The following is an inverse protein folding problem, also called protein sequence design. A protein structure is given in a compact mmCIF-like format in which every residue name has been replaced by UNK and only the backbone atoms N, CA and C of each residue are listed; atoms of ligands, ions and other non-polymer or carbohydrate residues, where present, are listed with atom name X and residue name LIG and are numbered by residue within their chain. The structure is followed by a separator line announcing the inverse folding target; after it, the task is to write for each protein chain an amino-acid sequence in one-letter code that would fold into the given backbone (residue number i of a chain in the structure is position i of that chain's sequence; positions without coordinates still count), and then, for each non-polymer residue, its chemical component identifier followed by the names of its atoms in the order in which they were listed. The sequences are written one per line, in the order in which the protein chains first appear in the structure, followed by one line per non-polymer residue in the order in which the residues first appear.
data_IF_722695235207
#
_entry.id   IF_722695235207
#
_cell.length_a   1.000
_cell.length_b   1.000
_cell.length_c   1.000
_cell.angle_alpha   90.00
_cell.angle_beta   90.00
_cell.angle_gamma   90.00
#
_symmetry.space_group_name_H-M   'P 1'
#
loop_
_entity.id
_entity.type
_entity.pdbx_description
1 polymer ?
#
# COMPACT_ATOMS: atom_id res chain seq x y z
N UNK A 1 -23.97 12.24 -2.34
CA UNK A 1 -23.12 11.32 -1.38
C UNK A 1 -22.15 12.10 -0.76
N UNK A 2 -21.45 11.15 0.01
CA UNK A 2 -20.57 11.87 1.22
C UNK A 2 -19.13 11.10 1.01
N UNK A 3 -18.36 11.64 0.62
CA UNK A 3 -16.81 11.39 0.44
C UNK A 3 -16.27 10.65 1.00
N UNK A 4 -15.81 9.76 0.63
CA UNK A 4 -14.65 8.47 1.06
C UNK A 4 -13.54 8.87 1.40
N UNK A 5 -13.06 9.49 0.58
CA UNK A 5 -11.59 9.98 -0.11
C UNK A 5 -11.41 11.26 0.19
N UNK A 6 -10.18 12.00 0.44
CA UNK A 6 -10.18 12.88 0.93
C UNK A 6 -8.69 13.50 0.27
N UNK A 7 -8.67 13.88 -0.57
CA UNK A 7 -7.21 14.62 -1.19
C UNK A 7 -6.45 15.89 -1.27
N UNK A 8 -5.59 16.11 -0.47
CA UNK A 8 -4.96 17.58 -0.07
C UNK A 8 -4.04 17.15 -0.84
N UNK A 9 -3.69 18.80 -1.91
CA UNK A 9 -2.76 19.10 -3.11
C UNK A 9 -1.79 20.14 -2.07
N UNK A 10 -0.26 19.97 -1.94
CA UNK A 10 0.33 21.31 -1.13
C UNK A 10 0.48 22.56 -2.08
N UNK A 11 0.28 22.37 -3.26
CA UNK A 11 -0.18 23.23 -4.36
C UNK A 11 -0.73 22.61 -5.40
N UNK A 12 -1.42 24.14 -5.85
CA UNK A 12 -2.45 23.67 -7.14
C UNK A 12 -1.63 23.36 -8.29
N UNK A 13 -0.50 23.40 -8.55
CA UNK A 13 0.62 22.94 -9.57
C UNK A 13 0.65 21.29 -9.18
N UNK A 14 0.00 20.60 -8.36
CA UNK A 14 0.19 18.92 -8.09
C UNK A 14 -1.06 18.54 -8.97
N UNK A 15 -1.80 19.04 -9.34
CA UNK A 15 -3.31 18.96 -9.87
C UNK A 15 -2.97 17.87 -11.17
N UNK A 16 -1.77 17.96 -12.17
CA UNK A 16 -1.17 16.66 -12.43
C UNK A 16 -1.59 15.48 -12.13
N UNK A 17 -0.64 15.03 -10.97
CA UNK A 17 -0.76 14.06 -10.03
C UNK A 17 -1.88 13.61 -9.28
N UNK A 18 -2.71 14.84 -8.99
CA UNK A 18 -3.92 14.45 -8.76
C UNK A 18 -5.36 13.66 -9.50
N UNK A 19 -5.12 14.43 -10.75
CA UNK A 19 -6.12 13.68 -11.76
C UNK A 19 -6.20 12.36 -11.79
N UNK A 20 -4.57 12.10 -11.63
CA UNK A 20 -3.95 10.24 -11.82
C UNK A 20 -5.11 9.77 -11.08
N UNK A 21 -5.08 9.87 -10.06
CA UNK A 21 -5.74 9.66 -8.15
C UNK A 21 -7.59 9.69 -8.65
N UNK A 22 -8.15 10.48 -9.18
CA UNK A 22 -9.19 11.16 -10.00
C UNK A 22 -10.15 10.26 -11.15
N UNK A 23 -9.32 10.29 -11.46
CA UNK A 23 -9.11 8.87 -12.99
C UNK A 23 -9.77 7.95 -12.30
N UNK A 24 -9.12 7.30 -11.49
CA UNK A 24 -9.05 6.11 -10.58
C UNK A 24 -10.26 5.46 -9.98
N UNK A 25 -10.71 7.08 -8.55
CA UNK A 25 -11.50 7.12 -8.32
C UNK A 25 -13.23 7.20 -8.90
N UNK A 26 -12.93 7.79 -9.82
CA UNK A 26 -14.34 8.02 -10.93
C UNK A 26 -14.50 6.26 -11.66
N UNK A 27 -13.46 5.71 -12.25
CA UNK A 27 -13.48 4.45 -12.64
C UNK A 27 -14.50 3.41 -11.65
N UNK A 28 -13.89 3.68 -10.17
CA UNK A 28 -13.89 2.84 -8.85
C UNK A 28 -15.39 3.48 -8.41
N UNK A 29 -15.90 4.15 -8.70
CA UNK A 29 -17.24 5.29 -8.22
C UNK A 29 -17.34 5.05 -6.70
N UNK A 30 -15.75 6.10 -6.30
CA UNK A 30 -15.67 5.83 -4.82
C UNK A 30 -15.95 7.54 -4.91
N UNK A 31 -16.53 7.87 -3.87
CA UNK A 31 -16.34 9.13 -3.75
C UNK A 31 -15.60 10.05 -3.08
N UNK A 32 -15.23 11.50 -3.82
CA UNK A 32 -13.70 11.88 -3.05
C UNK A 32 -14.21 13.42 -2.81
N UNK A 33 -13.30 14.10 -1.90
CA UNK A 33 -13.54 15.55 -2.35
C UNK A 33 -11.76 16.03 -2.16
N UNK A 34 -11.46 17.14 -2.77
CA UNK A 34 -10.30 17.44 -3.37
C UNK A 34 -9.69 18.70 -3.02
N UNK A 35 -9.30 19.20 -2.15
CA UNK A 35 -8.47 20.46 -1.36
C UNK A 35 -7.17 21.21 -1.65
N UNK A 36 -6.98 22.22 -1.81
CA UNK A 36 -5.59 22.91 -1.96
C UNK A 36 -5.31 23.54 -0.50
N UNK A 37 -4.20 23.18 0.19
CA UNK A 37 -3.98 23.38 1.65
C UNK A 37 -2.30 22.85 1.73
N UNK A 38 -1.36 23.86 1.72
CA UNK A 38 -0.22 23.80 2.39
C UNK A 38 0.05 23.65 3.72
N UNK A 39 1.25 22.97 4.10
CA UNK A 39 1.64 22.04 5.60
C UNK A 39 2.21 23.78 5.91
N UNK A 40 3.35 24.25 5.24
CA UNK A 40 4.30 24.86 5.77
C UNK A 40 3.32 26.77 5.50
N UNK A 41 2.51 26.51 4.28
CA UNK A 41 1.54 28.05 4.31
C UNK A 41 0.23 28.46 4.94
N UNK A 42 -0.07 27.23 5.38
CA UNK A 42 -2.02 26.89 5.43
C UNK A 42 -1.98 26.23 6.67
N UNK A 43 -1.05 25.91 6.96
CA UNK A 43 -1.06 24.63 8.36
C UNK A 43 -2.57 24.28 9.10
N UNK A 44 -3.00 25.88 9.53
CA UNK A 44 -4.31 25.39 10.21
C UNK A 44 -5.54 25.12 9.32
N UNK A 45 -5.47 25.65 8.07
CA UNK A 45 -6.12 25.03 7.28
C UNK A 45 -5.84 23.51 6.84
N UNK A 46 -4.93 23.13 6.99
CA UNK A 46 -4.71 21.48 6.69
C UNK A 46 -5.75 20.79 8.22
N UNK A 47 -5.42 21.78 9.25
CA UNK A 47 -5.34 20.83 10.57
C UNK A 47 -7.58 20.59 10.37
N UNK A 48 -8.02 21.84 9.96
CA UNK A 48 -8.98 22.22 9.68
C UNK A 48 -9.93 21.00 8.50
N UNK A 49 -9.31 21.04 7.53
CA UNK A 49 -10.17 20.24 6.63
C UNK A 49 -9.77 18.81 6.99
N UNK A 50 -8.48 18.13 7.68
CA UNK A 50 -8.68 16.93 7.88
C UNK A 50 -9.75 16.69 9.19
N UNK A 51 -9.21 17.03 10.68
CA UNK A 51 -10.44 16.89 11.48
C UNK A 51 -12.07 16.93 10.65
N UNK A 52 -12.24 17.79 10.29
CA UNK A 52 -13.65 17.86 9.54
C UNK A 52 -13.99 17.26 8.64
N UNK A 53 -13.14 16.49 8.00
CA UNK A 53 -13.28 15.40 6.81
C UNK A 53 -13.75 14.38 7.52
N UNK A 54 -12.76 13.67 8.76
CA UNK A 54 -12.99 12.60 9.25
C UNK A 54 -14.04 12.79 10.43
N UNK A 55 -14.70 13.62 10.68
CA UNK A 55 -16.02 13.66 11.61
C UNK A 55 -16.87 13.60 10.24
N UNK A 56 -16.88 13.87 9.03
CA UNK A 56 -18.05 13.78 8.11
C UNK A 56 -17.94 12.22 7.64
N UNK A 57 -16.80 11.63 7.59
CA UNK A 57 -16.86 9.98 7.61
C UNK A 57 -15.86 9.98 6.49
N UNK A 58 -14.90 10.29 6.39
CA UNK A 58 -13.60 10.12 5.49
C UNK A 58 -13.02 9.03 5.92
N UNK A 59 -12.78 7.94 4.92
CA UNK A 59 -11.84 6.54 6.01
C UNK A 59 -10.65 6.38 5.35
N UNK A 60 -10.12 7.33 4.01
CA UNK A 60 -9.12 7.31 3.58
C UNK A 60 -8.25 8.57 3.03
N UNK A 61 -6.98 9.34 3.55
CA UNK A 61 -6.83 9.95 3.11
C UNK A 61 -5.41 10.18 1.79
N UNK A 62 -5.47 11.21 1.29
CA UNK A 62 -4.31 11.39 0.05
C UNK A 62 -3.66 12.34 0.38
N UNK A 63 -2.40 12.45 0.70
CA UNK A 63 -1.39 13.89 0.61
C UNK A 63 -0.49 13.74 -0.74
N UNK A 64 -0.57 14.50 -1.25
CA UNK A 64 0.13 14.64 -2.57
C UNK A 64 0.91 16.14 -2.62
N UNK A 65 2.38 15.59 -2.35
CA UNK A 65 3.28 16.88 -2.17
C UNK A 65 4.71 17.11 -2.78
N UNK A 66 5.25 17.59 -3.28
CA UNK A 66 6.61 17.69 -3.47
C UNK A 66 7.68 18.50 -2.22
N UNK A 67 8.56 18.15 -2.96
CA UNK A 67 10.00 19.14 -2.15
C UNK A 67 10.13 18.55 -0.70
N UNK A 68 10.00 18.98 0.31
CA UNK A 68 9.88 18.73 1.90
C UNK A 68 8.26 18.35 2.24
N UNK A 69 8.60 17.06 1.67
CA UNK A 69 6.70 16.83 1.24
C UNK A 69 6.08 16.70 2.89
N UNK A 70 5.77 17.38 3.59
CA UNK A 70 5.37 17.23 5.20
C UNK A 70 3.85 17.39 4.88
N UNK A 71 3.17 17.42 4.22
CA UNK A 71 1.35 16.98 3.76
C UNK A 71 1.28 15.96 4.39
N UNK A 72 1.41 14.56 3.73
CA UNK A 72 1.57 13.49 4.35
C UNK A 72 1.71 13.40 5.73
N UNK A 73 2.46 13.60 6.48
CA UNK A 73 2.45 13.66 7.94
C UNK A 73 2.24 14.44 8.79
N UNK A 74 1.80 15.65 8.52
CA UNK A 74 0.96 16.53 9.07
C UNK A 74 -0.74 16.15 8.96
N UNK A 75 -1.31 15.32 7.97
CA UNK A 75 -2.28 14.76 7.87
C UNK A 75 -2.23 13.54 9.08
N UNK A 76 -1.51 12.63 8.45
CA UNK A 76 -1.28 11.69 9.44
C UNK A 76 -1.29 12.15 11.15
N UNK A 77 -0.68 12.94 11.42
CA UNK A 77 -0.59 13.56 13.05
C UNK A 77 -2.26 14.02 13.36
N UNK A 78 -3.18 14.29 12.47
CA UNK A 78 -4.05 15.02 13.05
C UNK A 78 -5.55 14.04 12.77
N UNK A 79 -5.32 12.21 11.81
CA UNK A 79 -6.15 12.10 12.29
C UNK A 79 -6.10 10.90 12.38
N UNK A 80 -7.09 9.37 12.56
CA UNK A 80 -6.51 8.16 13.00
C UNK A 80 -7.02 6.99 11.50
N UNK A 81 -7.13 7.58 10.88
CA UNK A 81 -7.34 6.98 9.46
C UNK A 81 -6.29 7.01 8.27
N UNK A 82 -6.16 6.15 7.87
CA UNK A 82 -5.07 5.73 7.22
C UNK A 82 -5.01 7.05 6.30
N UNK A 83 -3.95 7.33 6.18
CA UNK A 83 -2.74 8.21 5.00
C UNK A 83 -1.83 7.86 4.33
N UNK A 84 -2.15 7.81 2.75
CA UNK A 84 -1.51 7.48 1.72
C UNK A 84 -0.77 8.73 1.26
N UNK A 85 0.85 8.58 0.91
CA UNK A 85 1.29 9.74 0.74
C UNK A 85 2.15 9.82 -0.87
N UNK A 86 1.94 10.23 -1.71
CA UNK A 86 2.26 10.54 -2.81
C UNK A 86 3.32 11.60 -3.30
N UNK A 87 3.93 10.97 -3.42
CA UNK A 87 5.70 12.10 -3.36
C UNK A 87 5.67 12.68 -4.80
N UNK A 88 5.89 14.19 -4.88
CA UNK A 88 5.74 14.75 -6.43
C UNK A 88 7.20 14.90 -6.69
N UNK A 89 7.46 14.20 -8.42
CA UNK A 89 8.66 14.77 -8.65
C UNK A 89 8.81 16.55 -8.90
N UNK A 90 9.80 17.31 -8.10
CA UNK A 90 10.03 18.79 -8.33
C UNK A 90 11.28 19.00 -8.92
N UNK A 91 12.51 18.35 -7.98
CA UNK A 91 14.13 18.79 -8.42
C UNK A 91 14.75 17.67 -8.08
N UNK A 92 14.60 16.27 -7.13
CA UNK A 92 15.73 15.44 -7.16
C UNK A 92 15.14 13.78 -7.39
N UNK A 93 14.02 13.97 -8.83
CA UNK A 93 13.55 12.99 -8.89
C UNK A 93 12.51 12.38 -7.75
N UNK A 94 11.95 13.16 -7.07
CA UNK A 94 10.97 13.27 -6.34
C UNK A 94 11.62 12.30 -4.89
N UNK A 95 12.70 12.13 -4.77
CA UNK A 95 13.61 11.07 -3.66
C UNK A 95 13.31 12.46 -1.92
N UNK A 96 13.88 13.66 -2.13
CA UNK A 96 13.49 14.73 -1.15
C UNK A 96 11.72 14.02 -0.64
N UNK A 97 10.57 14.20 -1.42
CA UNK A 97 9.57 14.30 -1.34
C UNK A 97 9.55 12.69 -0.43
N UNK A 98 10.06 11.55 -1.27
CA UNK A 98 9.66 10.40 -1.00
C UNK A 98 10.42 9.99 0.44
N UNK A 99 11.50 10.43 0.77
CA UNK A 99 11.93 10.32 2.36
C UNK A 99 11.12 11.18 3.41
N UNK A 100 11.06 12.17 2.58
CA UNK A 100 9.83 13.18 3.85
C UNK A 100 8.64 12.07 4.40
N UNK A 101 7.75 11.76 2.96
CA UNK A 101 6.49 11.14 3.45
C UNK A 101 7.16 9.92 4.05
N UNK A 102 7.79 9.26 3.73
CA UNK A 102 8.07 7.85 4.20
C UNK A 102 8.28 7.18 5.62
N UNK A 103 9.28 8.36 5.89
CA UNK A 103 10.62 8.31 6.88
C UNK A 103 9.87 8.56 8.50
N UNK A 104 8.25 8.13 8.74
CA UNK A 104 7.49 9.11 9.54
C UNK A 104 8.38 8.30 10.83
N UNK A 105 8.01 9.42 12.39
CA UNK A 105 8.45 9.00 13.35
C UNK A 105 6.84 8.11 13.67
N UNK A 106 7.13 7.30 14.81
CA UNK A 106 6.27 6.81 15.46
C UNK A 106 5.66 7.39 16.19
N UNK A 107 4.16 7.61 16.17
CA UNK A 107 3.34 6.36 15.77
C UNK A 107 2.33 7.05 14.76
N UNK A 108 3.09 7.58 13.83
CA UNK A 108 2.49 8.86 12.38
C UNK A 108 2.44 7.85 11.65
N UNK A 109 2.35 6.45 10.98
CA UNK A 109 2.40 6.57 9.73
C UNK A 109 2.48 7.11 8.71
N UNK A 110 2.63 7.17 7.36
CA UNK A 110 1.95 6.71 5.74
C UNK A 110 2.35 5.86 5.29
N UNK A 111 1.53 5.33 4.33
CA UNK A 111 1.70 4.66 2.75
C UNK A 111 1.97 5.52 2.17
N UNK A 112 3.17 5.12 1.90
CA UNK A 112 4.05 6.11 0.84
C UNK A 112 3.81 4.87 -0.47
N UNK A 113 3.45 5.72 -1.53
CA UNK A 113 3.52 4.83 -2.89
C UNK A 113 4.54 5.67 -3.69
N UNK A 114 5.22 4.71 -4.74
CA UNK A 114 5.90 5.40 -5.95
C UNK A 114 5.77 7.59 -6.37
N UNK A 115 7.13 8.10 -6.79
CA UNK A 115 6.62 9.05 -6.75
C UNK A 115 6.11 9.35 -8.22
N UNK A 116 5.15 10.73 -7.99
CA UNK A 116 4.11 10.95 -9.28
C UNK A 116 3.25 9.55 -9.33
N UNK A 117 2.71 8.56 -8.63
CA UNK A 117 1.77 7.54 -8.39
C UNK A 117 0.83 8.06 -8.08
N UNK A 118 0.02 9.32 -8.56
CA UNK A 118 -1.37 9.49 -8.28
C UNK A 118 -2.30 8.10 -8.36
N UNK A 119 -2.22 7.38 -9.30
CA UNK A 119 -2.96 6.20 -9.85
C UNK A 119 -2.69 5.19 -8.84
N UNK A 120 -1.67 5.29 -7.97
CA UNK A 120 -1.66 3.93 -7.54
C UNK A 120 -1.69 4.32 -5.70
N UNK A 121 -1.67 5.57 -5.61
CA UNK A 121 -2.59 6.54 -4.20
C UNK A 121 -4.09 5.82 -4.50
N UNK A 122 -4.80 6.01 -5.45
CA UNK A 122 -5.93 6.10 -5.49
C UNK A 122 -6.47 4.67 -5.24
N UNK A 123 -5.38 3.29 -6.25
CA UNK A 123 -5.99 2.25 -6.17
C UNK A 123 -5.62 1.69 -4.94
N UNK A 124 -4.15 2.19 -3.78
CA UNK A 124 -4.43 1.84 -2.19
C UNK A 124 -5.57 1.69 -1.52
N UNK A 125 -5.99 2.95 -1.86
CA UNK A 125 -7.15 3.61 -1.44
C UNK A 125 -8.69 2.54 -1.75
N UNK A 126 -8.62 2.67 -2.31
CA UNK A 126 -9.86 1.49 -2.77
C UNK A 126 -9.71 0.35 -2.01
N UNK A 127 -8.17 -0.40 -2.24
CA UNK A 127 -7.95 -1.65 -1.19
C UNK A 127 -8.26 -1.35 -0.03
N UNK A 128 -7.84 -0.44 0.83
CA UNK A 128 -8.26 -0.13 1.75
C UNK A 128 -9.46 -0.31 2.23
N UNK A 129 -10.23 0.85 1.79
CA UNK A 129 -12.10 0.62 1.47
C UNK A 129 -12.56 -0.49 1.08
N UNK A 130 -12.28 -1.69 0.28
CA UNK A 130 -12.18 -3.03 0.10
C UNK A 130 -11.96 -3.98 1.29
N UNK A 131 -11.42 -3.55 2.47
CA UNK A 131 -11.85 -4.44 3.13
C UNK A 131 -13.08 -4.26 3.82
N UNK A 132 -13.82 -3.25 4.17
CA UNK A 132 -15.06 -3.79 4.39
C UNK A 132 -16.46 -3.53 3.47
N UNK A 133 -15.81 -2.74 2.21
CA UNK A 133 -16.95 -3.02 1.23
C UNK A 133 -16.65 -3.75 0.24
N UNK A 134 -17.35 -4.93 -0.11
CA UNK A 134 -17.61 -5.66 -1.20
C UNK A 134 -17.53 -5.39 -2.38
N UNK A 135 -18.12 -4.33 -2.66
CA UNK A 135 -18.62 -3.98 -3.80
C UNK A 135 -17.02 -2.93 -4.26
N UNK A 136 -16.81 -2.31 -3.95
CA UNK A 136 -15.54 -1.49 -3.75
C UNK A 136 -14.35 -2.34 -4.37
N UNK A 137 -14.29 -3.70 -3.36
CA UNK A 137 -13.45 -4.33 -3.80
C UNK A 137 -13.67 -5.30 -4.95
N UNK A 138 -14.84 -5.53 -5.54
CA UNK A 138 -15.03 -6.70 -6.88
C UNK A 138 -14.70 -5.72 -7.99
N UNK A 139 -15.01 -3.86 -7.82
CA UNK A 139 -14.66 -2.82 -8.99
C UNK A 139 -12.79 -2.98 -8.71
N UNK A 140 -12.16 -2.85 -7.98
CA UNK A 140 -10.62 -2.74 -7.78
C UNK A 140 -10.59 -4.40 -8.61
N UNK A 141 -11.28 -5.48 -8.26
CA UNK A 141 -10.51 -6.45 -8.56
C UNK A 141 -10.51 -6.76 -10.32
N UNK A 142 -11.67 -6.13 -10.84
CA UNK A 142 -12.21 -6.10 -12.14
C UNK A 142 -11.31 -5.12 -12.97
N UNK A 143 -10.73 -3.62 -12.46
CA UNK A 143 -10.34 -2.77 -13.24
C UNK A 143 -8.74 -3.45 -13.10
N UNK A 144 -8.39 -3.98 -11.82
CA UNK A 144 -6.76 -4.86 -12.36
C UNK A 144 -6.53 -5.39 -13.39
N UNK A 145 -8.08 -6.79 -14.00
CA UNK A 145 -7.67 -7.10 -14.86
C UNK A 145 -7.43 -6.34 -16.13
N UNK A 146 -7.78 -5.16 -16.18
CA UNK A 146 -7.90 -4.15 -17.23
C UNK A 146 -6.53 -4.61 -17.44
N UNK A 147 -5.49 -4.05 -16.14
CA UNK A 147 -3.97 -3.58 -16.43
C UNK A 147 -2.98 -4.68 -16.83
N UNK A 148 -3.54 -6.22 -16.62
CA UNK A 148 -3.11 -7.40 -17.08
C UNK A 148 -3.75 -7.46 -18.92
N UNK A 149 -4.82 -7.05 -19.01
CA UNK A 149 -5.08 -7.10 -20.73
C UNK A 149 -4.23 -6.35 -21.53
N UNK A 150 -3.94 -5.14 -21.09
CA UNK A 150 -3.13 -4.13 -21.41
C UNK A 150 -1.71 -4.68 -21.64
N UNK A 151 -0.97 -5.23 -21.00
CA UNK A 151 0.25 -5.95 -21.48
C UNK A 151 -0.16 -6.80 -22.60
N UNK A 152 -0.94 -7.70 -22.74
CA UNK A 152 -1.40 -8.76 -23.35
C UNK A 152 -1.20 -7.83 -24.98
N UNK A 153 -1.79 -6.77 -24.94
CA UNK A 153 -2.12 -6.36 -25.52
C UNK A 153 -0.73 -5.17 -26.77
N UNK A 154 0.19 -4.94 -25.72
CA UNK A 154 1.27 -4.35 -26.11
C UNK A 154 2.04 -4.80 -26.58
N UNK A 155 2.24 -6.34 -26.04
CA UNK A 155 3.21 -7.41 -26.38
C UNK A 155 2.81 -7.75 -27.95
N UNK A 156 0.82 -8.12 -28.20
CA UNK A 156 0.72 -8.22 -29.51
C UNK A 156 0.97 -7.27 -30.58
N UNK A 157 1.17 -5.91 -30.37
CA UNK A 157 1.31 -4.45 -30.80
C UNK A 157 3.04 -4.78 -31.62
N UNK A 158 3.58 -4.88 -30.14
CA UNK A 158 5.14 -5.54 -30.53
C UNK A 158 5.55 -6.22 -31.16
N UNK A 159 5.44 -7.34 -31.06
CA UNK A 159 5.24 -8.31 -31.72
C UNK A 159 5.02 -8.52 -32.98
N UNK A 160 3.67 -7.71 -33.81
CA UNK A 160 3.69 -7.65 -35.23
C UNK A 160 4.30 -7.10 -35.74
N UNK A 161 5.15 -6.11 -34.86
CA UNK A 161 6.62 -5.03 -35.86
C UNK A 161 7.74 -5.48 -35.54
N UNK A 162 7.86 -6.78 -35.06
CA UNK A 162 8.92 -7.44 -35.17
C UNK A 162 9.17 -8.08 -36.61
N UNK A 163 10.74 -7.98 -37.06
CA UNK A 163 10.79 -8.88 -37.46
C UNK A 163 12.36 -9.45 -37.77
N UNK A 164 13.62 -10.36 -38.33
CA UNK A 164 14.67 -10.50 -38.25
C UNK A 164 14.86 -11.86 -38.24
N UNK A 165 16.18 -12.18 -38.03
CA UNK A 165 16.71 -13.52 -39.14
C UNK A 165 16.82 -14.26 -37.68
N UNK A 166 16.74 -13.72 -36.78
CA UNK A 166 17.07 -14.86 -34.95
C UNK A 166 16.18 -14.10 -34.31
N UNK A 167 14.79 -14.24 -34.55
CA UNK A 167 13.57 -13.68 -34.02
C UNK A 167 12.42 -15.24 -34.40
N UNK A 168 12.10 -15.76 -33.32
CA UNK A 168 11.11 -16.58 -33.70
C UNK A 168 10.29 -17.22 -32.57
N UNK A 169 9.00 -16.55 -32.48
CA UNK A 169 8.04 -16.07 -31.06
C UNK A 169 7.53 -18.23 -31.06
N UNK A 170 7.83 -18.08 -29.81
CA UNK A 170 7.05 -19.72 -29.47
C UNK A 170 5.52 -19.21 -28.89
N UNK A 171 4.64 -20.32 -30.10
CA UNK A 171 3.92 -20.00 -29.61
C UNK A 171 3.63 -20.82 -27.97
N UNK A 172 2.71 -20.29 -27.00
CA UNK A 172 2.54 -20.36 -25.73
C UNK A 172 1.45 -19.85 -25.28
N UNK A 173 0.65 -21.30 -25.09
CA UNK A 173 -0.98 -21.01 -24.59
C UNK A 173 -0.85 -20.88 -23.26
N UNK A 174 -0.96 -19.21 -22.69
CA UNK A 174 -1.00 -18.61 -21.77
C UNK A 174 -2.62 -18.84 -21.08
N UNK A 175 -3.72 -19.09 -21.92
CA UNK A 175 -4.92 -19.85 -20.85
C UNK A 175 -5.07 -20.62 -20.25
N UNK A 176 -3.94 -21.81 -20.05
CA UNK A 176 -3.91 -23.23 -19.53
C UNK A 176 -3.63 -22.47 -18.04
N UNK A 177 -4.19 -22.67 -17.56
CA UNK A 177 -3.59 -22.75 -15.69
C UNK A 177 -3.35 -24.02 -15.50
N UNK A 178 -2.25 -24.08 -15.58
CA UNK A 178 -1.80 -25.62 -14.59
C UNK A 178 -2.23 -25.60 -13.26
N UNK A 179 -3.76 -26.27 -13.29
CA UNK A 179 -4.10 -26.54 -11.33
C UNK A 179 -3.07 -27.02 -10.47
N UNK A 180 -2.17 -26.35 -10.00
CA UNK A 180 -1.17 -26.52 -8.76
C UNK A 180 -2.84 -27.96 -7.78
N UNK A 181 -2.32 -28.93 -8.17
CA UNK A 181 -2.34 -30.12 -7.06
C UNK A 181 -2.30 -29.63 -5.81
N UNK A 182 -3.08 -29.08 -4.84
CA UNK A 182 -2.33 -28.70 -3.20
C UNK A 182 -3.21 -30.09 -2.10
N UNK A 183 -2.78 -30.54 -1.92
CA UNK A 183 -3.23 -31.32 -0.88
C UNK A 183 -4.20 -30.52 0.42
N UNK A 184 -5.48 -30.12 0.32
CA UNK A 184 -6.12 -29.89 0.60
C UNK A 184 -5.43 -30.19 2.40
N UNK A 185 -4.78 -29.39 3.25
CA UNK A 185 -4.68 -29.05 4.71
C UNK A 185 -5.52 -28.39 5.18
N UNK A 186 -6.52 -29.03 6.02
CA UNK A 186 -7.71 -28.46 6.87
C UNK A 186 -7.84 -26.77 6.81
N UNK A 187 -8.43 -26.01 6.59
CA UNK A 187 -8.20 -24.74 6.54
C UNK A 187 -8.97 -24.69 8.32
N UNK A 188 -7.36 -23.94 8.94
CA UNK A 188 -8.35 -23.79 10.33
C UNK A 188 -9.23 -22.64 11.03
N UNK A 189 -10.18 -22.72 11.58
CA UNK A 189 -11.67 -22.01 11.73
C UNK A 189 -11.04 -20.43 11.65
N UNK A 190 -9.69 -20.40 12.18
CA UNK A 190 -9.68 -18.80 12.72
C UNK A 190 -8.79 -18.37 11.79
N UNK A 191 -9.56 -17.30 10.70
CA UNK A 191 -8.62 -16.73 10.02
C UNK A 191 -8.03 -15.66 9.95
N UNK A 192 -6.44 -15.38 10.03
CA UNK A 192 -5.82 -14.19 10.88
C UNK A 192 -6.36 -13.05 10.17
N UNK A 193 -6.17 -11.94 10.57
CA UNK A 193 -6.55 -10.74 10.30
C UNK A 193 -5.67 -10.09 9.15
N UNK A 194 -4.45 -10.01 9.32
CA UNK A 194 -2.74 -10.11 9.17
C UNK A 194 -2.26 -11.27 8.65
N UNK A 195 -1.16 -11.16 7.39
CA UNK A 195 -0.08 -11.75 7.12
C UNK A 195 0.77 -11.20 7.46
N UNK A 196 1.77 -11.61 8.01
CA UNK A 196 3.27 -11.10 8.12
C UNK A 196 4.14 -12.01 7.58
N UNK A 197 5.09 -11.51 6.60
CA UNK A 197 5.89 -12.13 5.80
C UNK A 197 7.49 -11.98 5.40
N UNK A 198 8.01 -11.81 6.89
CA UNK A 198 9.38 -11.92 6.45
C UNK A 198 10.47 -12.87 5.34
N UNK A 199 11.26 -11.85 4.56
CA UNK A 199 11.78 -12.90 3.27
C UNK A 199 12.83 -13.65 3.69
N UNK A 200 13.15 -13.10 4.82
CA UNK A 200 14.30 -14.17 5.49
C UNK A 200 14.29 -13.83 7.01
N UNK A 201 15.26 -15.01 7.69
CA UNK A 201 15.56 -14.87 8.97
C UNK A 201 16.13 -13.46 9.80
N UNK A 202 17.03 -13.08 8.84
CA UNK A 202 17.56 -11.68 8.90
C UNK A 202 16.61 -10.32 9.19
N UNK A 203 15.36 -10.39 8.80
CA UNK A 203 14.33 -9.60 9.15
C UNK A 203 13.23 -9.96 9.96
N UNK A 204 13.42 -10.79 10.81
CA UNK A 204 13.29 -11.34 12.09
C UNK A 204 12.58 -10.32 13.14
N UNK A 205 14.17 -9.38 13.30
CA UNK A 205 13.98 -8.47 14.39
C UNK A 205 13.00 -7.42 13.91
N UNK A 206 12.51 -6.84 12.88
CA UNK A 206 12.04 -5.89 12.27
C UNK A 206 10.44 -6.97 12.53
N UNK A 207 10.23 -7.81 12.25
CA UNK A 207 9.21 -8.55 12.35
C UNK A 207 8.59 -8.91 13.61
N UNK A 208 9.39 -9.05 14.53
CA UNK A 208 8.96 -9.09 15.93
C UNK A 208 8.39 -7.75 16.16
N UNK A 209 9.21 -6.54 16.26
CA UNK A 209 8.67 -5.61 16.18
C UNK A 209 7.27 -5.29 15.97
N UNK A 210 6.98 -5.70 14.59
CA UNK A 210 6.15 -5.72 13.96
C UNK A 210 4.62 -6.10 14.99
N UNK A 211 5.08 -7.43 15.11
CA UNK A 211 3.93 -8.30 16.07
C UNK A 211 3.65 -7.69 17.13
N UNK A 212 4.60 -7.26 17.88
CA UNK A 212 4.26 -7.22 19.59
C UNK A 212 3.37 -5.85 19.41
N UNK A 213 3.48 -4.81 18.18
CA UNK A 213 2.57 -4.13 18.43
C UNK A 213 0.77 -4.77 17.78
N UNK A 214 0.89 -5.72 16.87
CA UNK A 214 -0.14 -5.98 16.69
C UNK A 214 -1.14 -6.54 17.77
N UNK A 215 -0.50 -7.30 18.17
CA UNK A 215 -0.62 -7.73 20.11
C UNK A 215 -0.93 -6.90 20.66
N UNK A 216 -0.37 -5.77 21.06
CA UNK A 216 -0.49 -4.36 21.90
C UNK A 216 -2.34 -3.82 21.06
N UNK A 217 -2.54 -4.13 20.32
CA UNK A 217 -3.84 -3.94 19.40
C UNK A 217 -4.73 -4.77 19.36
N UNK A 218 -4.49 -6.25 20.28
CA UNK A 218 -5.47 -7.75 19.29
C UNK A 218 -5.82 -7.53 18.46
N UNK A 219 -4.72 -7.83 17.52
CA UNK A 219 -4.84 -7.96 16.42
C UNK A 219 -4.35 -9.38 16.03
N UNK A 220 -5.12 -10.17 15.02
CA UNK A 220 -4.26 -11.35 15.26
C UNK A 220 -3.86 -11.69 13.87
N UNK A 221 -2.69 -12.04 13.91
CA UNK A 221 -1.85 -12.34 12.52
C UNK A 221 -1.07 -13.83 12.54
N UNK A 222 -0.72 -14.12 11.41
CA UNK A 222 0.22 -15.22 10.55
C UNK A 222 1.88 -14.80 10.40
N UNK A 223 2.65 -15.51 11.50
CA UNK A 223 3.90 -14.78 10.47
C UNK A 223 4.84 -16.05 10.43
N UNK A 224 5.32 -15.99 8.84
CA UNK A 224 5.62 -16.87 8.36
C UNK A 224 7.08 -16.73 7.38
N UNK A 225 8.27 -16.74 7.67
CA UNK A 225 9.43 -16.52 6.97
C UNK A 225 9.53 -17.58 5.62
N UNK A 226 8.98 -16.71 4.61
CA UNK A 226 9.37 -17.57 3.03
C UNK A 226 9.45 -16.51 2.33
N UNK A 227 10.29 -17.25 1.31
CA UNK A 227 10.67 -16.36 -0.12
C UNK A 227 10.70 -16.62 -0.99
N UNK A 228 9.60 -15.89 -2.09
CA UNK A 228 9.48 -16.42 -2.93
C UNK A 228 10.32 -16.70 -4.26
N UNK A 229 11.37 -16.19 -4.11
CA UNK A 229 12.71 -17.28 -4.93
C UNK A 229 12.97 -18.07 -4.41
N UNK A 230 13.30 -18.39 -3.16
CA UNK A 230 14.07 -19.47 -3.00
C UNK A 230 13.11 -20.78 -2.94
N UNK A 231 11.71 -20.42 -2.56
CA UNK A 231 10.74 -21.30 -2.52
C UNK A 231 9.15 -20.92 -2.90
N UNK A 232 9.63 -20.53 -4.17
CA UNK A 232 8.33 -20.50 -4.98
C UNK A 232 7.32 -21.21 -4.70
N UNK A 233 7.34 -22.60 -4.88
CA UNK A 233 5.93 -23.34 -4.64
C UNK A 233 5.60 -23.20 -3.30
N UNK A 234 6.48 -22.91 -2.15
CA UNK A 234 5.87 -23.00 -0.89
C UNK A 234 4.96 -21.81 -0.98
N UNK A 235 5.77 -20.53 -1.15
CA UNK A 235 5.29 -19.16 -0.99
C UNK A 235 3.76 -19.46 -1.74
N UNK A 236 3.40 -19.53 -3.28
CA UNK A 236 2.15 -19.44 -3.69
C UNK A 236 1.26 -20.63 -2.49
N UNK A 237 1.27 -21.62 -1.92
CA UNK A 237 0.78 -22.71 -1.06
C UNK A 237 0.45 -21.48 0.16
N UNK A 238 1.17 -20.91 0.30
CA UNK A 238 0.67 -19.70 1.38
C UNK A 238 0.10 -18.71 1.13
N UNK A 239 0.42 -18.03 0.14
CA UNK A 239 -0.67 -16.82 -0.52
C UNK A 239 -2.46 -17.52 -0.38
N UNK A 240 -2.01 -19.10 -1.46
CA UNK A 240 -3.53 -19.18 -1.45
C UNK A 240 -4.30 -19.82 0.17
N UNK A 241 -3.68 -20.13 1.27
CA UNK A 241 -3.97 -20.54 2.57
C UNK A 241 -4.18 -19.53 2.81
N UNK A 242 -3.75 -18.11 2.48
CA UNK A 242 -3.75 -16.65 3.47
C UNK A 242 -5.10 -15.82 2.20
N UNK A 243 -5.58 -16.55 1.17
CA UNK A 243 -6.11 -15.33 0.34
C UNK A 243 -7.51 -14.82 1.14
N UNK A 244 -8.05 -14.95 2.35
CA UNK A 244 -9.13 -14.41 3.58
C UNK A 244 -8.56 -13.25 4.34
N UNK A 245 -7.07 -13.52 4.46
CA UNK A 245 -6.66 -11.99 4.99
C UNK A 245 -6.87 -10.85 4.37
N UNK A 246 -7.07 -9.82 5.24
CA UNK A 246 -7.55 -8.26 5.29
C UNK A 246 -6.35 -7.86 4.97
N UNK A 247 -5.43 -7.92 4.63
CA UNK A 247 -3.90 -7.25 4.24
C UNK A 247 -2.75 -7.95 4.59
N UNK A 248 -1.98 -7.68 4.14
CA UNK A 248 -0.46 -7.99 3.98
C UNK A 248 0.59 -7.79 4.82
N UNK A 249 1.83 -7.39 5.53
CA UNK A 249 3.22 -6.96 5.74
C UNK A 249 4.18 -8.01 4.85
N UNK A 250 4.38 -6.98 4.20
CA UNK A 250 5.59 -8.02 3.90
C UNK A 250 7.41 -7.02 4.04
N UNK A 251 7.52 -7.71 4.89
CA UNK A 251 9.05 -7.31 5.06
C UNK A 251 10.76 -7.88 4.87
N UNK A 252 10.82 -7.12 4.16
CA UNK A 252 12.34 -7.78 3.60
C UNK A 252 13.17 -6.65 3.48
N UNK A 253 14.55 -6.84 3.89
CA UNK A 253 15.77 -6.52 3.04
C UNK A 253 16.30 -6.75 1.57
N UNK A 254 17.48 -5.69 1.04
CA UNK A 254 17.36 -6.42 -0.44
C UNK A 254 16.60 -5.92 -1.15
N UNK A 255 16.02 -6.89 -2.53
CA UNK A 255 15.42 -6.44 -3.66
C UNK A 255 13.81 -6.65 -3.29
N UNK A 256 13.24 -6.15 -2.10
CA UNK A 256 12.32 -6.65 -1.97
C UNK A 256 11.25 -7.41 -3.20
N UNK A 257 11.70 -8.57 -3.33
CA UNK A 257 10.80 -9.42 -4.08
C UNK A 257 9.83 -9.85 -3.61
N UNK A 258 9.51 -9.67 -1.78
CA UNK A 258 8.47 -10.76 -0.99
C UNK A 258 6.82 -9.73 -1.13
N UNK A 259 7.73 -8.03 -1.20
CA UNK A 259 6.60 -7.19 -1.70
C UNK A 259 5.87 -7.20 -2.91
N UNK A 260 6.68 -7.50 -4.09
CA UNK A 260 6.59 -8.04 -5.26
C UNK A 260 5.44 -8.92 -5.57
N UNK A 261 5.86 -9.78 -4.89
CA UNK A 261 5.53 -11.22 -5.30
C UNK A 261 3.68 -11.38 -4.17
N UNK A 262 4.01 -10.81 -3.27
CA UNK A 262 2.79 -10.57 -2.60
C UNK A 262 1.75 -9.94 -3.38
N UNK A 263 2.14 -8.59 -3.70
CA UNK A 263 1.04 -7.81 -4.72
C UNK A 263 0.78 -8.36 -6.48
N UNK A 264 2.07 -9.28 -6.71
CA UNK A 264 1.48 -9.99 -7.80
C UNK A 264 0.18 -11.03 -7.39
N UNK A 265 0.44 -11.78 -6.18
CA UNK A 265 -0.67 -12.87 -6.41
C UNK A 265 -1.99 -12.69 -4.94
N UNK A 266 -1.82 -11.51 -4.35
CA UNK A 266 -3.70 -10.55 -3.66
C UNK A 266 -3.61 -9.24 -3.89
N UNK A 267 -5.31 -8.93 -4.40
CA UNK A 267 -5.80 -7.50 -4.48
C UNK A 267 -6.01 -7.13 -3.49
N UNK A 268 -5.17 -7.98 -1.78
CA UNK A 268 -5.83 -7.14 -0.76
C UNK A 268 -4.75 -5.80 -0.68
N UNK A 269 -4.48 -4.91 0.53
CA UNK A 269 -3.54 -4.40 0.67
C UNK A 269 -2.36 -4.74 0.87
N UNK A 270 -1.30 -3.93 0.59
CA UNK A 270 -0.16 -4.57 1.40
C UNK A 270 0.91 -3.56 1.53
N UNK A 271 1.64 -3.88 3.13
CA UNK A 271 2.22 -2.44 3.65
C UNK A 271 3.95 -3.20 3.46
N UNK A 272 4.82 -2.40 2.56
CA UNK A 272 5.94 -2.64 2.65
C UNK A 272 6.52 -2.06 3.74
N UNK A 273 7.37 -3.29 4.63
CA UNK A 273 8.70 -2.81 5.37
C UNK A 273 9.79 -3.06 5.01
N UNK A 274 10.70 -2.24 4.89
CA UNK A 274 12.31 -1.77 4.33
C UNK A 274 12.84 -2.67 5.41
N UNK A 275 13.93 -3.31 5.26
CA UNK A 275 14.76 -3.54 6.21
C UNK A 275 16.46 -3.40 5.55
N UNK A 276 17.08 -2.82 6.41
CA UNK A 276 18.34 -1.92 6.60
C UNK A 276 19.73 -3.25 6.44
N UNK A 277 19.04 -4.12 5.51
CA UNK A 277 20.62 -4.95 5.62
C UNK A 277 21.42 -4.64 4.44
N UNK A 278 21.63 -4.01 3.96
CA UNK A 278 22.49 -3.27 2.65
C UNK A 278 22.30 -1.91 2.78
N UNK A 279 23.27 -1.16 2.41
CA UNK A 279 22.98 0.64 2.33
C UNK A 279 21.76 1.43 3.01
N UNK A 280 21.75 0.83 4.82
CA UNK A 280 20.92 1.63 5.34
C UNK A 280 19.49 1.44 4.98
N UNK A 281 19.16 0.12 4.11
CA UNK A 281 17.60 -0.21 3.59
C UNK A 281 17.36 0.68 2.33
N UNK A 282 17.52 1.30 2.03
CA UNK A 282 17.60 2.56 0.85
C UNK A 282 16.94 1.22 -0.40
N UNK A 283 18.22 0.08 -0.44
CA UNK A 283 18.19 -0.42 -1.66
C UNK A 283 16.49 -1.28 -1.43
N UNK A 284 16.30 -1.65 -0.17
CA UNK A 284 14.87 -2.46 -0.19
C UNK A 284 13.86 -1.07 -0.01
N UNK A 285 13.87 0.38 0.60
CA UNK A 285 12.84 1.00 0.29
C UNK A 285 12.24 1.52 -1.20
N UNK A 286 13.49 2.01 -1.75
CA UNK A 286 13.40 2.20 -2.82
C UNK A 286 12.84 0.98 -4.22
N UNK A 287 13.03 -0.04 -4.17
CA UNK A 287 12.39 -1.17 -4.68
C UNK A 287 11.15 -1.67 -4.73
N UNK A 288 10.49 -1.21 -2.98
CA UNK A 288 9.47 -1.42 -2.55
C UNK A 288 8.66 -0.37 -2.72
N UNK A 289 8.92 1.09 -3.36
CA UNK A 289 7.99 2.19 -3.56
C UNK A 289 7.92 2.42 -4.78
N UNK A 290 8.71 2.33 -5.65
CA UNK A 290 8.58 2.38 -6.91
C UNK A 290 7.86 1.14 -7.51
N UNK A 291 6.83 0.62 -7.31
CA UNK A 291 5.87 0.06 -8.16
C UNK A 291 5.50 0.38 -9.24
N UNK A 292 4.77 -0.60 -10.42
CA UNK A 292 4.23 0.34 -11.84
C UNK A 292 2.73 0.71 -11.47
N UNK A 293 2.24 1.08 -12.20
CA UNK A 293 0.20 1.25 -12.46
C UNK A 293 0.11 0.23 -12.13
N UNK A 294 -1.49 -0.08 -11.51
CA UNK A 294 -2.00 -1.13 -10.57
C UNK A 294 -1.80 -1.93 -10.10
N UNK A 295 -0.35 -1.68 -9.00
CA UNK A 295 -0.23 -2.78 -8.17
C UNK A 295 0.49 -1.90 -7.23
N UNK A 296 -0.42 -1.30 -6.30
CA UNK A 296 0.03 -0.07 -5.37
C UNK A 296 0.78 -1.13 -4.02
N UNK A 297 1.26 -0.06 -3.63
CA UNK A 297 1.97 -0.51 -2.41
C UNK A 297 2.33 0.38 -0.95
N UNK A 298 1.60 0.17 0.25
CA UNK A 298 1.67 0.93 1.28
C UNK A 298 3.17 1.27 1.54
N UNK A 299 4.02 1.35 1.69
CA UNK A 299 5.48 1.88 1.87
C UNK A 299 5.97 2.21 3.06
N UNK A 300 6.16 1.94 4.46
CA UNK A 300 6.40 3.07 5.57
C UNK A 300 7.96 2.57 5.41
N UNK A 301 8.51 3.42 6.52
CA UNK A 301 10.59 3.90 6.43
C UNK A 301 10.87 2.72 6.55
N UNK A 302 12.46 3.14 6.49
CA UNK A 302 13.15 1.67 6.84
C UNK A 302 12.87 1.32 8.28
N UNK A 303 13.01 -0.29 8.46
CA UNK A 303 12.63 -0.87 9.73
C UNK A 303 11.64 -0.33 10.59
N UNK A 304 10.76 0.04 10.08
CA UNK A 304 9.25 0.75 10.73
C UNK A 304 8.07 -0.09 11.02
N UNK A 305 8.63 -1.12 11.29
CA UNK A 305 7.38 -2.16 12.00
C UNK A 305 6.48 -1.88 12.90
N UNK A 306 6.95 -0.99 13.83
CA UNK A 306 5.77 -0.63 14.62
C UNK A 306 4.96 0.31 13.94
N UNK A 307 5.35 1.12 12.85
CA UNK A 307 4.39 2.52 11.89
C UNK A 307 3.21 1.14 10.64
N UNK A 308 4.63 0.37 10.49
CA UNK A 308 3.40 -0.69 9.67
C UNK A 308 2.48 -1.22 9.98
N UNK A 309 2.14 -1.89 11.45
CA UNK A 309 1.73 -2.19 12.46
C UNK A 309 0.17 -0.94 12.90
N UNK A 310 0.51 -0.10 12.71
CA UNK A 310 -0.42 1.24 13.46
C UNK A 310 -0.88 1.27 12.25
N UNK A 311 -0.65 1.15 10.79
CA UNK A 311 -0.84 1.43 9.66
C UNK A 311 -2.43 0.37 9.14
N UNK A 312 -1.65 -1.04 9.41
CA UNK A 312 -2.34 -1.40 9.24
C UNK A 312 -3.57 -2.04 10.38
N UNK A 313 -3.79 -1.15 11.88
CA UNK A 313 -4.24 -0.88 12.45
C UNK A 313 -5.72 -0.46 12.10
N UNK A 314 -5.22 0.93 11.32
CA UNK A 314 -5.91 2.23 10.96
C UNK A 314 -6.86 1.60 10.28
N UNK A 315 -6.26 0.60 9.07
CA UNK A 315 -6.90 0.07 7.75
C UNK A 315 -8.57 -0.34 8.65
N UNK A 316 -7.94 -1.96 9.31
CA UNK A 316 -8.67 -2.78 9.76
C UNK A 316 -9.48 -1.97 10.93
N UNK A 317 -9.12 -0.52 11.09
CA UNK A 317 -10.22 -0.03 12.25
C UNK A 317 -11.71 0.73 11.48
N UNK A 318 -11.62 0.86 9.76
CA UNK A 318 -12.23 1.00 9.42
C UNK A 318 -13.87 0.30 9.52
N UNK A 319 -14.92 0.66 10.23
CA UNK A 319 -15.77 -0.07 10.24
C UNK A 319 -15.91 -0.91 11.96
N UNK A 320 -14.94 -0.81 12.52
CA UNK A 320 -14.53 -1.61 13.92
C UNK A 320 -14.50 -0.58 14.85
N UNK A 321 -15.29 0.05 15.14
CA UNK A 321 -15.22 0.76 16.38
C UNK A 321 -14.36 0.64 17.80
N UNK A 322 -14.32 -0.84 17.85
CA UNK A 322 -13.22 -0.90 19.13
C UNK A 322 -11.64 -0.64 18.56
N UNK A 323 -11.61 -1.26 17.40
CA UNK A 323 -10.57 -1.09 16.90
C UNK A 323 -9.87 0.51 16.94
N UNK A 324 -11.12 1.19 16.54
CA UNK A 324 -10.50 2.57 16.27
C UNK A 324 -10.28 3.09 17.75
N UNK A 325 -11.22 3.12 18.62
CA UNK A 325 -11.12 3.10 20.05
C UNK A 325 -9.34 3.13 20.42
N UNK A 326 -8.77 1.66 20.38
CA UNK A 326 -7.32 1.40 20.48
C UNK A 326 -6.39 2.09 20.07
N UNK A 327 -6.83 2.41 18.61
CA UNK A 327 -6.01 3.26 17.83
C UNK A 327 -5.58 4.75 18.07
N UNK A 328 -6.81 5.46 18.26
CA UNK A 328 -6.89 6.38 19.14
C UNK A 328 -6.60 6.64 19.81
N UNK A 329 -6.50 5.66 21.36
CA UNK A 329 -5.59 6.07 22.10
C UNK A 329 -4.22 5.90 22.12
N UNK A 330 -3.94 4.84 21.28
CA UNK A 330 -1.81 4.61 20.90
C UNK A 330 -1.44 5.86 20.29
N UNK A 331 -2.04 6.25 19.32
CA UNK A 331 -1.66 7.79 19.30
C UNK A 331 -1.83 9.15 20.24
N UNK A 332 -2.82 9.44 21.29
CA UNK A 332 -3.13 10.43 21.65
C UNK A 332 -1.64 9.74 22.83
N UNK A 333 -1.88 9.00 23.52
CA UNK A 333 -0.89 8.43 24.42
C UNK A 333 1.04 8.81 23.98
N UNK A 334 1.46 8.75 22.85
CA UNK A 334 2.50 8.68 22.60
C UNK A 334 3.11 10.63 22.29
N UNK A 335 1.53 11.62 22.72
CA UNK A 335 1.91 12.78 22.72
C UNK A 335 1.86 13.45 24.06
N UNK A 336 1.65 12.18 24.87
CA UNK A 336 1.79 12.94 26.26
C UNK A 336 3.45 12.13 26.71
#
# INVERSE_FOLDING_TARGET
MKPKVMILLGSASDYNIAEKALDILEQLKIPYDLRVASAHRTHEKVKKIVLESTRQGVEVFIGIAGLSAHLPGIIAANTHRPVVGVPVDVKVGGLDALFASSQMPFPAPVATVGVDRGENGALLAAQIIGITDEEVRKRFSQLRESFYSKVERDENQLLNNMGGNYYFPADIDFTSKEEVKVTEEPASTDTPMVAVIPGSYSDMSVAKKTTNFLDRMDITYDLNVISPIRYPERFEKYMERMKDVKLFIAITGLSAHVTGAVVALSEKPVIGVPCPLRMGGLDSLLSMVNMPPGVPVGTVGVANGGNAAILAAEMLAIGNKELDNRVKRLKNKAIE
#
